data_IF_715500322523
#
_entry.id   IF_715500322523
#
_cell.length_a   1.000
_cell.length_b   1.000
_cell.length_c   1.000
_cell.angle_alpha   90.00
_cell.angle_beta   90.00
_cell.angle_gamma   90.00
#
_symmetry.space_group_name_H-M   'P 1'
#
loop_
_entity.id
_entity.type
_entity.pdbx_description
1 polymer ?
#
# COMPACT_ATOMS: atom_id res chain seq x y z
N UNK A 1 -23.13 -17.92 3.60
CA UNK A 1 -22.39 -18.09 5.68
C UNK A 1 -22.99 -16.05 5.94
N UNK A 2 -23.28 -16.03 7.15
CA UNK A 2 -22.73 -14.36 7.99
C UNK A 2 -21.59 -13.83 8.30
N UNK A 3 -21.68 -12.64 8.04
CA UNK A 3 -21.00 -12.31 8.86
C UNK A 3 -20.01 -12.41 10.09
N UNK A 4 -21.14 -12.50 11.10
CA UNK A 4 -20.87 -12.37 12.41
C UNK A 4 -20.22 -13.76 12.53
N UNK A 5 -20.25 -14.58 11.81
CA UNK A 5 -19.50 -16.74 11.98
C UNK A 5 -18.20 -16.53 11.36
N UNK A 6 -17.99 -15.08 11.26
CA UNK A 6 -16.11 -14.79 10.81
C UNK A 6 -15.41 -14.79 11.65
N UNK A 7 -14.22 -15.39 11.56
CA UNK A 7 -13.31 -15.19 12.27
C UNK A 7 -12.78 -14.04 12.74
N UNK A 8 -12.56 -13.67 14.32
CA UNK A 8 -12.18 -12.60 14.45
C UNK A 8 -11.01 -11.34 13.65
N UNK A 9 -10.08 -12.72 13.84
CA UNK A 9 -8.59 -12.30 12.72
C UNK A 9 -8.96 -11.88 11.13
N UNK A 10 -10.34 -12.53 10.43
CA UNK A 10 -10.54 -12.36 9.19
C UNK A 10 -11.01 -11.36 9.15
N UNK A 11 -12.37 -10.37 9.84
CA UNK A 11 -13.11 -9.42 9.80
C UNK A 11 -12.66 -8.30 9.40
N UNK A 12 -11.08 -8.14 9.98
CA UNK A 12 -10.88 -6.56 9.22
C UNK A 12 -10.47 -6.83 7.62
N UNK A 13 -9.46 -7.91 7.57
CA UNK A 13 -9.15 -8.55 6.45
C UNK A 13 -10.23 -7.98 5.74
N UNK A 14 -11.28 -8.89 5.81
CA UNK A 14 -12.88 -9.25 4.94
C UNK A 14 -13.32 -7.56 4.79
N UNK A 15 -13.50 -6.94 5.32
CA UNK A 15 -14.08 -5.46 5.31
C UNK A 15 -13.33 -4.50 4.99
N UNK A 16 -12.04 -4.40 4.80
CA UNK A 16 -10.66 -3.93 4.45
C UNK A 16 -10.97 -3.69 2.76
N UNK A 17 -11.64 -4.99 2.45
CA UNK A 17 -11.55 -5.11 0.69
C UNK A 17 -12.84 -4.08 0.01
N UNK A 18 -13.49 -3.51 0.86
CA UNK A 18 -14.43 -2.50 1.15
C UNK A 18 -13.74 -0.94 0.58
N UNK A 19 -12.69 -1.07 0.70
CA UNK A 19 -11.90 -0.32 0.00
C UNK A 19 -11.52 -0.04 -1.83
N UNK A 20 -11.72 -0.91 -2.66
CA UNK A 20 -11.25 -1.39 -3.52
C UNK A 20 -12.41 -0.87 -4.43
N UNK A 21 -11.74 -0.39 -5.52
CA UNK A 21 -13.33 0.37 -6.43
C UNK A 21 -14.13 -1.57 -6.90
N UNK A 22 -15.12 -0.95 -7.06
CA UNK A 22 -15.88 -1.99 -7.89
C UNK A 22 -15.41 -2.51 -9.52
N UNK A 23 -15.39 -4.19 -9.17
CA UNK A 23 -15.20 -4.65 -10.86
C UNK A 23 -13.69 -5.01 -10.51
N UNK A 24 -12.76 -4.28 -9.64
CA UNK A 24 -11.27 -4.51 -10.03
C UNK A 24 -10.47 -5.53 -9.27
N UNK A 25 -9.94 -6.18 -10.59
CA UNK A 25 -8.85 -7.32 -10.39
C UNK A 25 -7.89 -7.05 -9.09
N UNK A 26 -7.95 -7.37 -8.42
CA UNK A 26 -6.83 -6.93 -6.88
C UNK A 26 -5.73 -8.19 -7.10
N UNK A 27 -4.68 -7.61 -6.94
CA UNK A 27 -3.13 -8.45 -6.82
C UNK A 27 -3.14 -8.88 -5.26
N UNK A 28 -3.25 -10.08 -5.41
CA UNK A 28 -2.90 -10.60 -3.76
C UNK A 28 -2.02 -10.52 -2.80
N UNK A 29 -0.85 -10.27 -3.70
CA UNK A 29 0.56 -9.90 -2.58
C UNK A 29 0.34 -8.62 -2.48
N UNK A 30 -0.72 -8.05 -3.11
CA UNK A 30 -0.90 -6.40 -3.12
C UNK A 30 -1.73 -5.94 -1.88
N UNK A 31 -2.58 -7.14 -1.89
CA UNK A 31 -3.60 -6.85 -0.59
C UNK A 31 -2.88 -7.34 0.73
N UNK A 32 -2.42 -8.67 0.66
CA UNK A 32 -1.70 -9.21 1.96
C UNK A 32 -0.26 -8.06 2.46
N UNK A 33 0.24 -7.76 2.02
CA UNK A 33 0.84 -6.12 2.20
C UNK A 33 0.01 -5.28 2.91
N UNK A 34 -0.55 -4.69 2.37
CA UNK A 34 -1.58 -4.20 2.86
C UNK A 34 -2.06 -4.30 4.10
N UNK A 35 -3.18 -5.62 4.10
CA UNK A 35 -3.29 -6.24 5.52
C UNK A 35 -2.38 -6.41 6.50
N UNK A 36 -0.94 -6.89 6.65
CA UNK A 36 0.02 -6.63 7.20
C UNK A 36 0.30 -5.47 7.52
N UNK A 37 0.48 -4.14 6.64
CA UNK A 37 0.58 -2.82 6.82
C UNK A 37 -0.38 -2.00 7.90
N UNK A 38 -1.65 -2.82 7.63
CA UNK A 38 -2.67 -1.75 8.61
C UNK A 38 -2.56 -2.48 10.19
N UNK A 39 -2.03 -3.51 10.29
CA UNK A 39 -1.53 -4.33 11.18
C UNK A 39 -3.12 -5.60 12.18
N UNK A 40 -3.95 -5.87 10.83
CA UNK A 40 -4.59 -6.85 10.82
C UNK A 40 -3.81 -8.39 10.78
N UNK A 41 -3.14 -8.31 10.51
CA UNK A 41 -2.26 -10.01 10.39
C UNK A 41 -1.83 -9.65 12.35
N UNK A 42 -1.48 -11.13 12.45
CA UNK A 42 -1.35 -11.26 14.14
C UNK A 42 0.15 -12.06 13.61
N UNK A 43 1.38 -11.97 14.42
CA UNK A 43 2.40 -13.03 14.21
C UNK A 43 1.80 -14.17 14.98
N UNK A 44 2.17 -15.08 14.18
CA UNK A 44 1.99 -16.26 14.80
C UNK A 44 3.27 -17.74 14.96
N UNK A 45 3.51 -18.20 15.85
CA UNK A 45 4.56 -19.15 16.24
C UNK A 45 5.34 -19.69 14.97
N UNK A 46 6.04 -19.92 15.05
CA UNK A 46 6.98 -20.31 13.51
C UNK A 46 6.78 -19.94 12.23
N UNK A 47 5.75 -19.05 11.72
CA UNK A 47 4.74 -18.60 10.88
C UNK A 47 5.20 -16.87 10.37
N UNK A 48 5.49 -16.47 9.46
CA UNK A 48 5.95 -15.58 8.81
C UNK A 48 4.42 -14.51 8.80
N UNK A 49 4.16 -13.28 8.66
CA UNK A 49 3.17 -12.68 9.04
C UNK A 49 2.40 -13.12 7.40
N UNK A 50 3.35 -13.06 6.43
CA UNK A 50 3.24 -13.09 4.57
C UNK A 50 2.22 -14.21 4.58
N UNK A 51 2.93 -15.51 5.15
CA UNK A 51 1.66 -16.68 5.06
C UNK A 51 0.66 -16.22 6.06
N UNK A 52 0.40 -15.74 7.11
CA UNK A 52 -0.67 -15.69 7.78
C UNK A 52 -1.71 -14.85 6.83
N UNK A 53 -0.91 -13.57 6.03
CA UNK A 53 -1.87 -13.37 5.26
C UNK A 53 -2.35 -13.96 4.08
N UNK A 54 -1.69 -14.61 3.26
CA UNK A 54 -2.22 -15.70 2.43
C UNK A 54 -3.42 -16.74 2.91
N UNK A 55 -2.82 -17.11 3.89
CA UNK A 55 -3.80 -18.44 4.64
C UNK A 55 -5.38 -17.29 4.84
N UNK A 56 -5.18 -16.21 5.02
CA UNK A 56 -6.53 -15.48 5.48
C UNK A 56 -7.06 -15.29 4.34
N UNK A 57 -6.63 -14.76 3.27
CA UNK A 57 -7.04 -14.89 1.76
C UNK A 57 -7.50 -15.61 1.54
N UNK A 58 -6.48 -17.34 1.39
CA UNK A 58 -7.28 -18.41 1.09
C UNK A 58 -8.51 -19.05 1.55
N UNK A 59 -8.85 -18.41 3.25
CA UNK A 59 -9.59 -18.95 4.15
C UNK A 59 -11.30 -17.83 3.05
N UNK A 60 -10.55 -16.38 2.70
CA UNK A 60 -12.08 -16.00 2.01
C UNK A 60 -12.29 -15.81 1.49
N UNK A 61 -11.44 -17.15 0.22
CA UNK A 61 -12.04 -17.29 -1.05
C UNK A 61 -12.70 -18.97 -0.67
N UNK A 62 -11.97 -19.87 -0.06
CA UNK A 62 -12.87 -21.41 0.55
C UNK A 62 -14.40 -21.00 1.23
N UNK A 63 -14.62 -19.53 1.65
CA UNK A 63 -16.32 -19.05 2.26
C UNK A 63 -16.71 -18.76 0.93
N UNK A 64 -16.15 -18.23 -0.29
CA UNK A 64 -17.09 -17.78 -1.31
C UNK A 64 -17.27 -16.46 -0.91
N UNK A 65 -16.39 -15.56 -0.41
CA UNK A 65 -16.44 -14.22 -0.17
C UNK A 65 -15.69 -13.30 -0.66
N UNK A 66 -14.04 -13.82 -1.36
CA UNK A 66 -13.44 -13.62 -2.38
C UNK A 66 -13.51 -14.47 -3.45
N UNK A 67 -13.13 -14.33 -4.70
CA UNK A 67 -13.12 -14.95 -6.22
C UNK A 67 -11.55 -14.79 -6.34
N UNK A 68 -11.25 -16.03 -6.05
CA UNK A 68 -9.81 -16.07 -6.82
C UNK A 68 -9.91 -16.42 -8.41
N UNK A 69 -9.14 -14.76 -8.86
CA UNK A 69 -9.35 -14.64 -10.80
C UNK A 69 -7.84 -15.51 -11.04
N UNK A 70 -6.71 -15.33 -11.17
CA UNK A 70 -5.39 -15.89 -11.79
C UNK A 70 -4.71 -16.84 -10.35
N UNK A 71 -4.18 -18.02 -10.59
CA UNK A 71 -3.31 -18.59 -10.11
C UNK A 71 -1.83 -18.15 -10.56
N UNK A 72 -1.08 -18.07 -9.20
CA UNK A 72 0.27 -18.66 -10.13
C UNK A 72 0.64 -19.90 -10.49
N UNK A 73 1.82 -20.35 -11.03
CA UNK A 73 2.30 -21.11 -11.35
C UNK A 73 2.67 -22.78 -10.04
N UNK A 74 2.63 -22.00 -9.19
CA UNK A 74 2.90 -22.81 -7.40
C UNK A 74 1.12 -23.16 -6.81
N UNK A 75 0.26 -22.65 -7.64
CA UNK A 75 -1.53 -22.67 -7.31
C UNK A 75 -1.69 -21.85 -6.38
N UNK A 76 -0.68 -20.75 -6.29
CA UNK A 76 -1.17 -19.39 -4.93
C UNK A 76 -2.42 -18.72 -5.70
N UNK A 77 -2.91 -17.82 -5.35
CA UNK A 77 -3.47 -16.94 -5.84
C UNK A 77 -2.72 -15.74 -6.37
N UNK A 78 -2.65 -15.51 -7.78
CA UNK A 78 -2.23 -14.48 -8.25
C UNK A 78 -2.96 -12.84 -8.02
N UNK A 79 -4.14 -13.03 -8.44
CA UNK A 79 -5.24 -12.00 -8.33
C UNK A 79 -6.48 -12.60 -7.78
N UNK A 80 -7.23 -11.78 -7.37
CA UNK A 80 -8.46 -11.44 -6.77
C UNK A 80 -9.38 -10.35 -6.83
N UNK A 81 -10.95 -11.16 -6.72
CA UNK A 81 -11.76 -10.05 -7.08
C UNK A 81 -12.89 -9.85 -5.75
N UNK A 82 -13.38 -8.77 -5.29
CA UNK A 82 -14.86 -9.01 -4.93
C UNK A 82 -15.97 -8.75 -5.51
N UNK A 83 -17.24 -9.33 -5.50
CA UNK A 83 -18.20 -9.13 -6.29
C UNK A 83 -18.85 -7.72 -5.43
N UNK A 84 -19.51 -7.21 -6.21
CA UNK A 84 -20.16 -5.72 -5.76
C UNK A 84 -20.98 -6.03 -4.47
N UNK A 85 -21.96 -6.94 -4.49
CA UNK A 85 -23.14 -6.87 -3.42
C UNK A 85 -21.94 -7.15 -2.21
N UNK A 86 -20.92 -7.95 -2.13
CA UNK A 86 -19.97 -8.12 -0.86
C UNK A 86 -18.84 -6.92 -0.58
N UNK A 87 -19.21 -6.19 -1.92
CA UNK A 87 -18.19 -5.21 -1.61
C UNK A 87 -19.19 -4.04 -0.88
N UNK A 88 -20.01 -3.92 -1.12
CA UNK A 88 -21.19 -3.05 -0.64
C UNK A 88 -21.01 -3.47 0.81
N UNK A 89 -22.02 -4.22 1.20
CA UNK A 89 -21.64 -5.25 2.41
C UNK A 89 -20.90 -4.91 3.22
N UNK A 90 -19.39 -4.64 2.83
CA UNK A 90 -18.11 -4.31 3.61
C UNK A 90 -18.16 -3.21 3.85
N UNK A 91 -18.31 -2.38 3.01
CA UNK A 91 -18.63 -0.72 3.32
C UNK A 91 -19.69 -0.62 4.57
N UNK A 92 -20.86 -0.94 4.40
CA UNK A 92 -22.15 -0.83 5.38
C UNK A 92 -21.41 -0.93 6.44
N UNK A 93 -20.68 -2.61 6.76
CA UNK A 93 -20.40 -3.15 8.10
C UNK A 93 -18.81 -2.14 8.45
N UNK A 94 -18.12 -1.99 7.82
CA UNK A 94 -17.11 -0.85 7.96
C UNK A 94 -17.40 0.51 8.61
N UNK A 95 -18.88 1.02 8.16
CA UNK A 95 -19.58 2.21 8.52
C UNK A 95 -19.81 2.12 9.86
N UNK A 96 -20.84 1.07 9.69
CA UNK A 96 -21.72 0.98 11.03
C UNK A 96 -20.92 0.01 12.28
N UNK A 97 -20.87 -1.08 11.82
CA UNK A 97 -20.37 -2.43 13.00
C UNK A 97 -18.74 -1.89 13.37
N UNK A 98 -17.78 -1.73 13.02
CA UNK A 98 -16.27 -1.42 12.70
C UNK A 98 -15.93 0.23 13.05
N UNK A 99 -16.66 1.08 13.75
CA UNK A 99 -16.70 2.29 14.12
C UNK A 99 -15.89 3.15 13.25
N UNK A 100 -16.37 3.41 12.02
CA UNK A 100 -15.80 3.63 10.83
C UNK A 100 -14.38 3.35 10.14
N UNK A 101 -14.43 1.79 10.16
CA UNK A 101 -12.77 0.99 9.70
C UNK A 101 -12.30 1.93 8.56
N UNK A 102 -12.81 1.98 7.41
CA UNK A 102 -12.15 3.27 6.37
C UNK A 102 -13.30 4.42 5.98
N UNK A 103 -13.07 5.69 5.96
CA UNK A 103 -13.57 6.35 4.83
C UNK A 103 -13.16 6.26 3.59
N UNK A 104 -14.14 6.39 2.77
CA UNK A 104 -14.36 6.52 1.24
C UNK A 104 -14.37 8.15 0.44
N UNK A 105 -13.63 8.77 0.06
CA UNK A 105 -13.77 9.58 -0.75
C UNK A 105 -13.83 9.51 -1.69
N UNK A 106 -15.18 9.76 -2.49
CA UNK A 106 -15.02 10.20 -3.96
C UNK A 106 -15.41 11.54 -4.68
N UNK A 107 -15.86 11.22 -5.73
CA UNK A 107 -16.17 12.89 -6.05
C UNK A 107 -17.27 12.73 -7.20
N UNK A 108 -18.29 14.30 -6.74
CA UNK A 108 -19.49 13.68 -7.46
C UNK A 108 -19.71 14.41 -9.00
N UNK A 109 -20.91 13.85 -9.37
CA UNK A 109 -21.20 14.40 -10.72
C UNK A 109 -21.15 16.18 -10.83
N UNK A 110 -21.12 16.74 -10.04
CA UNK A 110 -21.14 18.33 -9.59
C UNK A 110 -19.89 18.84 -9.37
N UNK A 111 -18.56 17.73 -9.51
CA UNK A 111 -17.32 17.43 -8.94
C UNK A 111 -16.86 18.02 -7.66
N UNK A 112 -17.72 17.72 -6.61
CA UNK A 112 -17.99 17.81 -4.86
C UNK A 112 -17.10 16.40 -4.33
N UNK A 113 -15.89 16.72 -3.29
CA UNK A 113 -15.48 15.96 -2.70
C UNK A 113 -16.67 15.28 -1.49
N UNK A 114 -17.16 14.26 -1.86
CA UNK A 114 -18.37 13.46 -0.47
C UNK A 114 -17.38 12.25 0.22
N UNK A 115 -17.06 11.98 1.35
CA UNK A 115 -18.08 13.46 2.37
C UNK A 115 -16.85 14.58 1.89
N UNK A 116 -17.25 15.74 2.43
CA UNK A 116 -16.46 17.22 2.44
C UNK A 116 -15.12 16.83 2.87
N UNK A 117 -14.50 17.04 2.53
CA UNK A 117 -12.68 17.58 3.25
C UNK A 117 -12.68 18.15 4.25
N UNK A 118 -13.41 18.53 4.88
CA UNK A 118 -13.40 19.81 6.37
C UNK A 118 -14.21 17.89 7.43
N UNK A 119 -14.44 17.17 6.81
CA UNK A 119 -15.61 16.31 7.76
C UNK A 119 -14.73 14.91 7.81
N UNK A 120 -13.53 14.50 7.05
CA UNK A 120 -12.63 13.65 6.81
C UNK A 120 -12.01 13.38 8.18
N UNK A 121 -11.78 13.69 9.42
CA UNK A 121 -11.58 13.78 10.65
C UNK A 121 -11.89 12.12 11.58
N UNK A 122 -13.09 11.82 11.00
CA UNK A 122 -13.89 10.55 11.73
C UNK A 122 -12.88 8.98 11.48
N UNK A 123 -12.13 9.35 10.28
CA UNK A 123 -11.21 7.70 10.60
C UNK A 123 -9.87 7.84 10.17
N UNK A 124 -9.21 6.60 10.84
CA UNK A 124 -7.96 6.46 10.60
C UNK A 124 -7.56 5.91 9.01
N UNK A 125 -8.30 5.27 8.20
CA UNK A 125 -7.81 4.97 7.36
C UNK A 125 -8.58 5.98 5.95
N UNK A 126 -8.14 6.53 4.88
CA UNK A 126 -8.52 7.13 4.26
C UNK A 126 -8.50 6.30 2.91
N UNK A 127 -9.31 6.50 1.84
CA UNK A 127 -9.43 6.00 0.40
C UNK A 127 -9.43 6.97 -0.24
N UNK A 128 -9.29 7.25 -1.40
CA UNK A 128 -10.15 8.18 -2.50
C UNK A 128 -10.09 7.78 -4.58
N UNK A 129 -10.97 7.15 -4.73
CA UNK A 129 -11.34 7.16 -6.26
C UNK A 129 -11.86 8.05 -7.18
N UNK A 130 -10.76 9.18 -6.85
CA UNK A 130 -11.49 10.33 -7.74
C UNK A 130 -9.38 10.86 -8.15
N UNK A 131 -9.50 12.12 -8.34
CA UNK A 131 -8.37 13.06 -8.94
C UNK A 131 -7.77 13.43 -7.89
N UNK A 132 -6.80 12.65 -6.97
CA UNK A 132 -6.33 13.30 -5.94
C UNK A 132 -5.31 14.25 -5.73
N UNK A 133 -5.17 15.06 -7.22
CA UNK A 133 -4.19 16.10 -7.37
C UNK A 133 -5.46 17.49 -6.67
N UNK A 134 -6.75 17.56 -6.81
CA UNK A 134 -7.58 18.45 -6.64
C UNK A 134 -7.60 18.78 -5.17
N UNK A 135 -7.53 17.47 -4.67
CA UNK A 135 -7.82 16.61 -3.18
C UNK A 135 -7.01 17.91 -2.08
N UNK A 136 -5.82 17.73 -2.95
CA UNK A 136 -4.42 18.30 -2.13
C UNK A 136 -4.24 19.68 -2.48
N UNK A 137 -5.13 20.67 -3.60
CA UNK A 137 -5.40 21.24 -3.97
C UNK A 137 -5.82 22.30 -2.99
N UNK A 138 -6.85 21.41 -2.14
CA UNK A 138 -8.14 21.97 -1.14
C UNK A 138 -7.40 21.95 0.59
N UNK A 139 -5.74 21.52 0.73
CA UNK A 139 -4.99 21.67 1.62
C UNK A 139 -6.02 20.63 3.14
N UNK A 140 -5.98 19.40 2.94
CA UNK A 140 -7.01 18.41 3.60
C UNK A 140 -5.95 18.66 5.22
N UNK A 141 -6.60 18.53 6.00
CA UNK A 141 -5.99 18.20 7.63
C UNK A 141 -6.29 16.77 8.14
N UNK A 142 -5.61 15.74 8.32
CA UNK A 142 -6.25 14.60 8.79
C UNK A 142 -5.12 13.83 9.98
N UNK A 143 -4.99 14.73 10.77
CA UNK A 143 -4.27 14.40 11.90
C UNK A 143 -4.42 13.16 12.82
N UNK A 144 -5.09 12.28 12.17
CA UNK A 144 -5.67 10.80 12.29
C UNK A 144 -5.45 9.95 11.80
N UNK A 145 -5.24 10.22 10.47
CA UNK A 145 -4.99 9.27 9.38
C UNK A 145 -4.20 8.67 9.33
N UNK A 146 -3.73 7.15 9.33
CA UNK A 146 -2.53 6.65 9.66
C UNK A 146 -2.50 5.42 8.61
N UNK A 147 -3.43 5.82 6.88
CA UNK A 147 -3.76 4.90 6.37
C UNK A 147 -4.15 5.55 5.07
N UNK A 148 -3.54 5.98 3.66
CA UNK A 148 -4.12 6.67 2.85
C UNK A 148 -3.69 5.88 1.57
N UNK A 149 -4.89 5.42 0.87
CA UNK A 149 -4.84 4.87 -0.42
C UNK A 149 -5.84 5.15 -1.51
N UNK A 150 -4.80 5.64 -2.72
CA UNK A 150 -5.38 6.59 -3.93
C UNK A 150 -5.81 5.23 -5.23
N UNK A 151 -7.14 5.11 -5.53
CA UNK A 151 -7.34 4.68 -6.81
C UNK A 151 -7.67 5.01 -8.03
N UNK A 152 -6.91 4.95 -9.19
CA UNK A 152 -7.55 5.83 -10.04
C UNK A 152 -6.85 5.14 -11.77
N UNK A 153 -7.87 4.96 -12.51
CA UNK A 153 -7.32 3.97 -14.05
C UNK A 153 -6.34 4.64 -14.35
N UNK A 154 -6.26 6.46 -14.43
CA UNK A 154 -5.65 7.23 -15.14
C UNK A 154 -3.88 7.68 -14.12
N UNK A 155 -3.31 7.70 -14.76
CA UNK A 155 -1.51 8.08 -14.48
C UNK A 155 -2.17 9.83 -14.27
N UNK A 156 -1.87 10.58 -12.58
CA UNK A 156 -2.44 11.37 -12.39
C UNK A 156 -0.83 12.40 -12.13
N UNK A 157 -0.83 13.54 -12.96
CA UNK A 157 0.48 13.97 -12.52
C UNK A 157 0.38 14.64 -11.63
N UNK A 158 1.81 15.12 -10.40
CA UNK A 158 1.85 15.72 -9.41
C UNK A 158 2.11 17.06 -9.42
N UNK A 159 2.02 18.21 -9.93
CA UNK A 159 2.66 19.17 -9.68
C UNK A 159 4.01 19.65 -8.44
N UNK A 160 4.78 19.96 -8.65
CA UNK A 160 6.18 20.28 -7.72
C UNK A 160 5.92 20.11 -6.47
N UNK A 161 4.70 21.58 -6.28
CA UNK A 161 4.34 22.45 -5.22
C UNK A 161 3.70 21.19 -4.35
N UNK A 162 2.66 20.49 -5.01
CA UNK A 162 2.10 19.44 -4.58
C UNK A 162 2.96 17.84 -3.74
N UNK A 163 4.29 17.99 -4.15
CA UNK A 163 4.87 16.58 -3.44
C UNK A 163 4.94 16.58 -2.14
N UNK A 164 5.15 17.10 -1.53
CA UNK A 164 5.16 17.38 0.23
C UNK A 164 3.62 17.51 0.27
N UNK A 165 2.60 17.39 0.18
CA UNK A 165 1.25 17.53 0.63
C UNK A 165 0.75 16.41 1.19
N UNK A 166 0.96 14.75 0.96
CA UNK A 166 0.32 13.86 1.59
C UNK A 166 1.31 13.83 3.13
N UNK A 167 2.23 14.06 3.57
CA UNK A 167 3.21 14.03 4.58
C UNK A 167 2.80 15.22 5.27
N UNK A 168 2.16 16.55 4.47
CA UNK A 168 2.03 17.67 4.83
C UNK A 168 0.38 17.43 5.59
N UNK A 169 -0.50 16.63 4.92
CA UNK A 169 -1.78 16.09 5.55
C UNK A 169 -2.26 15.08 6.48
N UNK A 170 -0.69 14.30 6.41
CA UNK A 170 -1.36 13.58 6.97
C UNK A 170 0.05 12.78 8.17
N UNK A 171 0.21 13.17 9.12
CA UNK A 171 1.18 12.98 9.86
C UNK A 171 1.52 11.80 10.38
N UNK A 172 0.87 10.93 10.71
CA UNK A 172 0.42 9.77 11.53
C UNK A 172 0.62 8.03 9.99
N UNK A 173 0.79 8.59 8.83
CA UNK A 173 0.64 7.31 8.02
C UNK A 173 1.83 6.30 8.22
N UNK A 174 1.20 4.90 8.13
CA UNK A 174 1.77 3.74 8.28
C UNK A 174 1.68 3.05 6.93
N UNK A 175 0.65 3.61 6.46
CA UNK A 175 -0.13 2.82 4.79
C UNK A 175 0.02 3.68 3.90
N UNK A 176 0.92 4.27 2.51
CA UNK A 176 0.21 4.99 1.34
C UNK A 176 0.96 4.27 0.26
N UNK A 177 -0.81 4.12 -0.40
CA UNK A 177 -0.67 3.39 -1.84
C UNK A 177 -1.30 4.74 -2.89
N UNK A 178 -0.72 5.65 -3.27
CA UNK A 178 -0.37 6.44 -4.15
C UNK A 178 0.00 6.15 -5.42
N UNK A 179 -0.32 5.01 -6.16
CA UNK A 179 0.52 4.50 -7.47
C UNK A 179 -0.10 5.12 -8.63
N UNK A 180 -1.32 5.73 -8.43
CA UNK A 180 -1.77 6.07 -9.78
C UNK A 180 -0.80 7.75 -9.84
N UNK A 181 -0.63 8.16 -8.83
CA UNK A 181 0.57 9.29 -8.78
C UNK A 181 2.19 9.39 -8.93
N UNK A 182 2.17 10.01 -10.31
CA UNK A 182 3.59 10.45 -10.87
C UNK A 182 4.09 11.49 -9.84
N UNK A 183 4.97 11.36 -8.96
CA UNK A 183 5.98 11.97 -8.68
C UNK A 183 7.38 12.16 -9.48
N UNK A 184 7.09 13.57 -9.89
CA UNK A 184 8.52 14.24 -10.14
C UNK A 184 9.90 14.04 -9.23
N UNK A 185 9.48 13.90 -8.28
CA UNK A 185 10.69 13.57 -7.10
C UNK A 185 9.99 12.94 -5.94
N UNK A 186 10.59 12.10 -5.25
CA UNK A 186 10.75 11.73 -3.93
C UNK A 186 9.83 12.23 -3.30
N UNK A 187 8.73 12.12 -2.07
CA UNK A 187 8.70 13.55 -1.27
C UNK A 187 9.36 12.87 -0.34
N UNK A 188 10.67 14.01 0.16
CA UNK A 188 11.22 13.83 1.77
C UNK A 188 11.23 13.80 2.96
N UNK A 189 9.50 14.17 3.14
CA UNK A 189 9.06 14.21 4.42
C UNK A 189 8.47 13.00 4.87
N UNK A 190 8.65 12.08 3.64
CA UNK A 190 7.77 10.46 3.80
C UNK A 190 8.80 10.04 4.50
N UNK A 191 10.05 10.17 4.63
CA UNK A 191 11.11 9.57 5.24
C UNK A 191 11.02 9.64 6.55
N UNK A 192 10.50 11.00 7.48
CA UNK A 192 10.53 11.48 8.50
C UNK A 192 9.03 10.89 9.08
N UNK A 193 8.59 10.16 8.83
CA UNK A 193 7.32 9.85 9.21
C UNK A 193 7.58 8.04 10.01
N UNK A 194 7.48 7.92 11.00
CA UNK A 194 8.13 6.82 12.18
C UNK A 194 7.53 5.45 11.85
N UNK A 195 6.18 5.74 11.45
CA UNK A 195 4.95 4.71 12.06
C UNK A 195 4.59 4.59 10.33
N UNK A 196 5.56 4.49 9.49
CA UNK A 196 5.26 4.21 8.03
C UNK A 196 5.63 2.38 7.64
N UNK A 197 5.33 2.02 7.53
CA UNK A 197 5.32 0.33 6.69
C UNK A 197 5.24 0.10 5.25
N UNK A 198 4.58 0.29 5.17
CA UNK A 198 3.87 0.52 3.79
C UNK A 198 4.19 1.52 2.71
N UNK A 199 4.92 1.61 1.57
CA UNK A 199 4.64 2.81 0.72
C UNK A 199 4.82 2.02 -0.59
N UNK A 200 3.75 2.90 -1.53
CA UNK A 200 3.36 2.48 -3.16
C UNK A 200 3.44 3.68 -3.69
N UNK A 201 4.55 4.08 -4.17
CA UNK A 201 3.71 4.96 -5.12
C UNK A 201 5.02 5.06 -6.75
N UNK A 202 4.40 5.81 -7.61
CA UNK A 202 4.45 6.27 -9.18
C UNK A 202 6.30 7.21 -9.20
N UNK A 203 7.11 6.82 -9.44
CA UNK A 203 8.62 7.78 -9.69
C UNK A 203 9.91 6.82 -9.50
N UNK A 204 11.02 7.60 -10.17
CA UNK A 204 12.10 6.80 -10.97
C UNK A 204 13.50 6.70 -10.08
N UNK A 205 13.20 7.86 -8.76
CA UNK A 205 14.31 8.24 -8.29
C UNK A 205 14.11 8.83 -6.59
N UNK A 206 15.16 8.08 -5.72
CA UNK A 206 14.95 8.14 -4.17
C UNK A 206 16.25 8.44 -3.81
N UNK A 207 16.36 9.28 -2.73
CA UNK A 207 17.39 10.01 -1.95
C UNK A 207 17.76 9.20 -0.43
N UNK A 208 16.64 9.07 0.03
CA UNK A 208 16.89 7.67 1.33
C UNK A 208 15.44 7.13 1.47
N UNK A 209 15.37 6.02 2.09
CA UNK A 209 14.05 5.32 2.71
C UNK A 209 13.81 5.79 4.26
N UNK A 210 12.97 5.57 4.85
CA UNK A 210 12.63 5.69 6.20
C UNK A 210 12.72 4.11 6.87
N UNK A 211 13.55 4.69 8.37
CA UNK A 211 14.19 3.50 9.07
C UNK A 211 12.83 2.11 9.53
N UNK A 212 11.51 2.60 9.53
CA UNK A 212 10.50 2.04 9.93
C UNK A 212 9.58 1.21 9.15
N UNK A 213 10.32 1.21 7.37
CA UNK A 213 9.51 0.98 5.73
C UNK A 213 10.14 -0.21 5.98
N UNK A 214 9.03 -1.24 5.78
CA UNK A 214 8.89 -3.03 5.73
C UNK A 214 8.61 -3.09 4.67
N UNK A 215 7.94 -2.75 3.63
CA UNK A 215 7.75 -2.70 1.88
C UNK A 215 7.59 -1.30 1.38
N UNK A 216 8.63 -1.29 0.50
CA UNK A 216 8.82 -0.43 -0.85
C UNK A 216 8.23 -1.11 -2.18
N UNK A 217 7.22 -0.61 -2.70
CA UNK A 217 6.79 -0.89 -4.25
C UNK A 217 6.75 0.22 -5.07
N UNK A 218 6.85 0.08 -6.22
CA UNK A 218 7.07 1.17 -7.29
C UNK A 218 6.97 0.57 -8.34
N UNK A 219 6.13 1.56 -9.61
CA UNK A 219 5.90 1.01 -10.94
C UNK A 219 7.14 0.96 -11.95
N UNK A 220 8.13 2.29 -11.49
CA UNK A 220 8.77 2.10 -12.20
C UNK A 220 10.43 1.35 -11.27
N UNK A 221 11.80 1.04 -11.88
CA UNK A 221 12.56 0.89 -11.68
C UNK A 221 13.26 2.10 -10.35
N UNK A 222 13.76 2.12 -9.31
CA UNK A 222 14.04 3.11 -8.41
C UNK A 222 15.38 3.26 -8.94
N UNK A 223 16.09 4.18 -8.87
CA UNK A 223 17.30 4.61 -8.55
C UNK A 223 17.69 5.10 -6.96
N UNK A 224 18.40 4.48 -6.38
CA UNK A 224 18.60 4.98 -4.68
C UNK A 224 20.31 5.75 -5.47
N UNK A 225 20.28 6.92 -4.62
CA UNK A 225 21.15 7.89 -5.06
C UNK A 225 22.19 7.68 -3.52
N UNK A 226 23.27 7.13 -3.58
CA UNK A 226 23.85 7.27 -1.74
C UNK A 226 23.35 7.33 -0.99
N UNK A 227 22.49 6.40 -0.07
CA UNK A 227 22.18 6.46 1.19
C UNK A 227 23.10 6.80 2.28
N UNK A 228 23.44 8.41 2.60
CA UNK A 228 24.15 9.00 3.43
C UNK A 228 22.75 8.88 4.12
N UNK A 229 23.11 8.02 5.84
CA UNK A 229 22.22 7.90 6.53
C UNK A 229 21.75 6.51 7.33
N UNK A 230 21.27 5.98 8.43
CA UNK A 230 20.40 5.37 8.52
C UNK A 230 19.20 5.06 7.99
N UNK A 231 18.54 3.57 7.81
CA UNK A 231 17.21 3.37 7.22
C UNK A 231 17.65 1.80 6.42
N UNK A 232 16.47 0.95 6.26
CA UNK A 232 16.84 -0.20 5.56
C UNK A 232 16.47 -1.46 6.46
N UNK A 233 16.81 -1.49 7.57
CA UNK A 233 16.76 -2.81 8.33
C UNK A 233 15.42 -3.49 8.35
N UNK A 234 14.45 -2.75 8.73
CA UNK A 234 13.43 -3.45 8.93
C UNK A 234 12.63 -3.74 7.33
N UNK A 235 13.36 -3.32 6.27
CA UNK A 235 12.96 -3.45 4.88
C UNK A 235 12.91 -4.88 4.12
N UNK A 236 11.81 -5.23 4.43
CA UNK A 236 11.23 -6.93 3.77
C UNK A 236 10.96 -7.32 2.23
N UNK A 237 10.83 -5.76 1.46
CA UNK A 237 10.37 -6.11 0.44
C UNK A 237 10.51 -4.41 -0.45
N UNK A 238 11.28 -4.99 -1.84
CA UNK A 238 12.04 -4.02 -2.52
C UNK A 238 11.71 -4.29 -4.09
N UNK A 239 10.21 -3.96 -4.83
CA UNK A 239 9.94 -4.84 -5.83
C UNK A 239 10.68 -4.45 -7.12
N UNK A 240 11.13 -3.51 -7.16
CA UNK A 240 11.92 -2.74 -8.70
C UNK A 240 13.05 -1.80 -8.16
N UNK A 241 13.90 -2.19 -7.80
CA UNK A 241 15.59 -1.60 -8.13
C UNK A 241 16.02 -2.11 -8.98
N UNK A 242 16.70 -0.60 -9.14
CA UNK A 242 17.30 0.10 -10.61
C UNK A 242 18.67 -1.07 -10.36
N UNK A 243 19.63 -2.25 -11.49
CA UNK A 243 20.89 -2.70 -11.27
C UNK A 243 21.72 -1.81 -10.81
N UNK A 244 21.58 -0.54 -11.44
CA UNK A 244 22.65 1.16 -10.77
C UNK A 244 22.78 0.75 -9.37
N UNK A 245 21.90 0.20 -9.16
CA UNK A 245 21.49 0.82 -7.43
C UNK A 245 21.59 -0.01 -6.46
N UNK A 246 22.20 -1.72 -6.93
CA UNK A 246 22.47 -2.75 -6.45
C UNK A 246 24.04 -2.66 -5.92
N UNK A 247 23.69 -2.31 -4.78
CA UNK A 247 25.90 -1.96 -4.65
C UNK A 247 25.14 -2.26 -2.90
N UNK A 248 26.63 -3.28 -2.39
CA UNK A 248 26.51 -3.95 -0.70
C UNK A 248 26.31 -3.04 0.05
N UNK A 249 26.08 -2.07 -0.12
CA UNK A 249 26.15 -0.97 1.43
C UNK A 249 24.26 -1.25 1.66
N UNK A 250 23.59 -1.24 0.70
CA UNK A 250 22.35 -1.40 0.51
C UNK A 250 21.43 -2.81 1.24
N UNK A 251 22.48 -4.10 0.78
CA UNK A 251 22.08 -5.20 1.29
C UNK A 251 22.71 -5.89 2.63
N UNK A 252 23.78 -4.44 2.95
CA UNK A 252 24.24 -4.69 4.25
C UNK A 252 23.54 -4.14 5.52
N UNK A 253 22.58 -3.04 4.53
CA UNK A 253 21.88 -2.52 5.76
C UNK A 253 20.18 -3.20 5.47
N UNK A 254 19.88 -3.93 4.45
CA UNK A 254 18.41 -4.60 3.97
C UNK A 254 18.45 -5.88 4.98
N UNK A 255 19.22 -6.16 5.69
CA UNK A 255 19.25 -7.36 5.82
C UNK A 255 18.07 -8.43 6.03
N UNK A 256 17.25 -8.01 6.25
CA UNK A 256 15.79 -8.93 6.49
C UNK A 256 15.00 -8.45 5.33
N UNK A 257 15.98 -8.18 4.39
CA UNK A 257 15.13 -8.52 2.45
C UNK A 257 14.74 -9.88 2.35
N UNK A 258 12.81 -9.89 2.23
CA UNK A 258 13.08 -11.42 1.53
C UNK A 258 12.53 -11.37 0.49
N UNK A 259 12.17 -9.86 -0.16
CA UNK A 259 11.61 -10.11 -1.44
C UNK A 259 12.83 -8.73 -2.33
N UNK A 260 12.94 -8.84 -3.70
CA UNK A 260 13.90 -7.92 -4.31
C UNK A 260 13.72 -8.11 -5.76
N UNK A 261 12.82 -7.15 -6.11
CA UNK A 261 13.20 -6.74 -7.96
C UNK A 261 14.32 -6.58 -8.39
N UNK A 262 14.91 -6.69 -9.43
CA UNK A 262 15.41 -5.97 -9.85
C UNK A 262 15.35 -6.13 -10.89
N UNK A 263 16.19 -4.44 -11.80
CA UNK A 263 15.47 -4.49 -13.11
C UNK A 263 16.27 -3.28 -13.81
N UNK A 264 16.57 -3.42 -15.29
CA UNK A 264 17.64 -3.19 -15.67
C UNK A 264 18.97 -4.13 -16.56
N UNK A 265 19.89 -3.45 -16.64
CA UNK A 265 21.38 -4.38 -17.17
C UNK A 265 21.46 -4.99 -15.83
N UNK A 266 22.08 -6.24 -15.55
CA UNK A 266 22.49 -6.94 -14.71
C UNK A 266 23.88 -7.32 -15.22
N UNK A 267 24.46 -6.92 -16.46
CA UNK A 267 26.09 -7.16 -16.45
C UNK A 267 26.93 -6.98 -15.30
N UNK A 268 26.52 -5.57 -14.62
CA UNK A 268 27.65 -5.17 -13.79
C UNK A 268 27.42 -5.89 -11.81
N UNK A 269 26.53 -6.55 -12.19
CA UNK A 269 25.83 -7.56 -10.76
C UNK A 269 26.85 -9.04 -10.79
N UNK A 270 26.76 -9.69 -12.63
CA UNK A 270 27.40 -10.68 -12.41
C UNK A 270 28.91 -11.13 -12.05
N UNK A 271 29.34 -9.92 -12.38
CA UNK A 271 30.98 -9.76 -12.36
C UNK A 271 31.50 -9.18 -11.03
N UNK A 272 30.45 -9.14 -10.16
CA UNK A 272 30.66 -8.76 -8.57
C UNK A 272 30.85 -10.09 -7.73
N UNK A 273 29.96 -11.24 -8.65
CA UNK A 273 30.55 -12.34 -7.75
C UNK A 273 31.78 -12.92 -7.93
N UNK A 274 32.27 -12.87 -8.87
CA UNK A 274 33.49 -13.32 -8.94
C UNK A 274 34.88 -13.32 -8.90
N UNK A 275 34.80 -12.32 -7.84
CA UNK A 275 36.08 -11.83 -6.96
C UNK A 275 36.62 -12.34 -5.72
#
# INVERSE_FOLDING_TARGET
MSYHNLPHNLRDCFLYLGIFPEDTEILAWKLTLLWIAEGFIQQKRGRSLEEVAEDNLDDLVARNLVMAEKTKANGDIKTCRVHDMIREFCQNEAAFANKNLFQEVKKTRQGVFEPAISEMVKSRRLCIHSNVAEFFRKKPKGKGVRSFVCFSKETIGLPAEHTGSIPDAFDLLRVVDVTPLKFTNFPPKLTKLIHLRYIALSGNEFKALPESLRHLKTKAAIKLKEVKGGGGENLQTLSRLSAESCKEELFNRAKNLKNLGIRGNLTNLVEAGTS
#
